data_IF_476187524809
#
_entry.id   IF_476187524809
#
_cell.length_a   1.000
_cell.length_b   1.000
_cell.length_c   1.000
_cell.angle_alpha   90.00
_cell.angle_beta   90.00
_cell.angle_gamma   90.00
#
_symmetry.space_group_name_H-M   'P 1'
#
loop_
_entity.id
_entity.type
_entity.pdbx_description
1 polymer ?
#
# COMPACT_ATOMS: atom_id res chain seq x y z
N UNK A 1 -0.86 16.33 -6.11
CA UNK A 1 -2.12 15.36 -5.64
C UNK A 1 -2.96 14.50 -6.84
N UNK A 2 -3.40 13.85 -7.41
CA UNK A 2 -4.22 13.40 -8.04
C UNK A 2 -5.32 12.58 -7.19
N UNK A 3 -6.84 12.53 -8.08
CA UNK A 3 -8.05 12.19 -7.86
C UNK A 3 -7.71 11.13 -7.02
N UNK A 4 -6.93 9.89 -7.30
CA UNK A 4 -6.79 8.46 -6.17
C UNK A 4 -6.29 8.79 -4.98
N UNK A 5 -5.08 9.36 -4.92
CA UNK A 5 -4.41 9.45 -4.53
C UNK A 5 -5.24 10.69 -2.82
N UNK A 6 -5.84 11.47 -3.39
CA UNK A 6 -6.61 12.43 -2.25
C UNK A 6 -8.03 11.35 -2.00
N UNK A 7 -8.64 10.50 -2.91
CA UNK A 7 -9.49 9.22 -1.90
C UNK A 7 -8.85 8.31 -0.92
N UNK A 8 -7.58 7.69 -1.26
CA UNK A 8 -6.97 6.71 -0.59
C UNK A 8 -6.77 7.12 0.58
N UNK A 9 -6.45 8.95 0.82
CA UNK A 9 -5.87 9.25 2.09
C UNK A 9 -7.06 9.69 3.37
N UNK A 10 -8.35 9.62 2.20
CA UNK A 10 -9.61 9.55 3.24
C UNK A 10 -9.62 8.33 3.77
N UNK A 11 -9.08 7.07 3.67
CA UNK A 11 -9.12 5.83 4.36
C UNK A 11 -8.49 6.14 5.14
N UNK A 12 -8.45 4.95 6.15
CA UNK A 12 -7.73 4.65 7.46
C UNK A 12 -7.04 4.20 7.50
N UNK A 13 -5.93 5.50 8.17
CA UNK A 13 -4.18 5.23 8.04
C UNK A 13 -3.35 5.58 6.80
N UNK A 14 -4.17 5.82 5.72
CA UNK A 14 -3.69 6.20 4.27
C UNK A 14 -3.35 7.72 4.39
N UNK A 15 -1.84 7.75 4.47
CA UNK A 15 -0.73 9.29 4.02
C UNK A 15 -0.87 9.20 2.60
N UNK A 16 -1.67 10.69 1.72
CA UNK A 16 -1.04 11.33 0.98
C UNK A 16 0.47 12.04 0.64
N UNK A 17 1.08 11.84 -0.37
CA UNK A 17 2.65 12.51 -0.52
C UNK A 17 2.72 12.79 -2.14
N UNK A 18 2.74 13.77 -1.91
CA UNK A 18 2.60 14.04 -3.49
C UNK A 18 1.71 13.35 -5.01
N UNK A 19 2.51 12.54 -5.71
CA UNK A 19 1.60 11.08 -6.34
C UNK A 19 1.41 9.98 -5.89
N UNK A 20 1.18 9.70 -4.53
CA UNK A 20 1.64 8.47 -3.77
C UNK A 20 0.74 8.66 -2.85
N UNK A 21 -0.25 7.19 -2.51
CA UNK A 21 -0.39 7.65 -0.99
C UNK A 21 0.28 6.47 -0.10
N UNK A 22 -0.03 6.19 0.82
CA UNK A 22 1.05 5.27 1.82
C UNK A 22 0.35 4.91 2.84
N UNK A 23 0.37 3.68 3.50
CA UNK A 23 -0.50 2.89 4.80
C UNK A 23 0.96 2.17 5.36
N UNK A 24 0.79 2.61 6.52
CA UNK A 24 1.41 1.18 7.40
C UNK A 24 0.91 0.34 8.06
N UNK A 25 0.80 -1.20 8.15
CA UNK A 25 0.32 -1.55 8.71
C UNK A 25 1.62 -2.60 9.77
N UNK A 26 0.97 -2.72 11.11
CA UNK A 26 2.08 -3.59 12.12
C UNK A 26 0.98 -4.65 12.52
N UNK A 27 1.65 -5.89 12.12
CA UNK A 27 0.89 -7.20 12.60
C UNK A 27 2.14 -7.27 13.76
N UNK A 28 1.74 -9.06 14.84
CA UNK A 28 2.06 -9.02 15.87
C UNK A 28 3.74 -9.13 15.94
N UNK A 29 4.39 -9.51 14.62
CA UNK A 29 5.83 -9.90 14.58
C UNK A 29 6.48 -9.29 13.34
N UNK A 30 5.53 -8.75 12.51
CA UNK A 30 5.47 -8.12 10.80
C UNK A 30 5.14 -6.54 11.13
N UNK A 31 5.87 -5.75 10.34
CA UNK A 31 5.66 -4.35 10.01
C UNK A 31 5.84 -4.18 8.30
N UNK A 32 4.60 -3.82 7.73
CA UNK A 32 4.66 -3.08 6.27
C UNK A 32 4.03 -2.19 6.05
N UNK A 33 4.97 -1.37 4.83
CA UNK A 33 4.37 0.06 4.69
C UNK A 33 4.23 -0.77 2.53
N UNK A 34 2.75 -0.09 2.79
CA UNK A 34 2.16 -0.11 1.24
C UNK A 34 1.85 1.17 0.43
N UNK A 35 2.56 1.12 -0.48
CA UNK A 35 2.20 2.53 -1.33
C UNK A 35 2.09 2.53 -2.60
N UNK A 36 1.11 3.05 -2.85
CA UNK A 36 0.37 3.44 -4.01
C UNK A 36 1.05 4.45 -4.89
N UNK A 37 1.37 4.36 -6.40
CA UNK A 37 1.89 5.71 -6.87
C UNK A 37 0.58 5.61 -8.28
N UNK A 38 0.24 6.68 -8.53
CA UNK A 38 -0.87 7.35 -9.51
C UNK A 38 0.00 7.35 -11.06
N UNK A 39 0.70 7.84 -11.17
CA UNK A 39 1.76 7.71 -12.60
C UNK A 39 1.91 6.51 -12.98
N UNK A 40 2.35 5.52 -12.18
CA UNK A 40 2.70 4.23 -12.57
C UNK A 40 1.17 3.80 -12.76
N UNK A 41 0.40 3.91 -11.54
CA UNK A 41 -0.53 2.78 -11.36
C UNK A 41 -0.25 1.64 -10.76
N UNK A 42 0.43 1.28 -9.85
CA UNK A 42 0.89 0.42 -9.01
C UNK A 42 1.45 0.31 -7.28
N UNK A 43 0.83 -1.24 -6.97
CA UNK A 43 0.82 -1.00 -5.82
C UNK A 43 2.56 -1.93 -5.28
N UNK A 44 3.51 -0.87 -4.35
CA UNK A 44 4.61 -1.69 -3.88
C UNK A 44 4.66 -2.18 -2.28
N UNK A 45 5.23 -3.31 -2.03
CA UNK A 45 5.21 -3.42 -0.41
C UNK A 45 6.52 -3.47 -0.23
N UNK A 46 6.73 -3.11 1.27
CA UNK A 46 7.81 -3.16 2.01
C UNK A 46 7.45 -4.12 3.55
N UNK A 47 8.77 -4.77 3.57
CA UNK A 47 8.64 -5.30 5.30
C UNK A 47 9.41 -4.34 6.04
N UNK A 48 8.95 -3.65 6.93
CA UNK A 48 9.88 -3.23 8.08
C UNK A 48 10.95 -3.47 8.51
N UNK A 49 12.03 -3.37 9.07
CA UNK A 49 12.92 -4.11 9.88
C UNK A 49 12.20 -4.00 11.50
N UNK A 50 12.93 -4.99 12.03
CA UNK A 50 13.11 -4.59 13.55
C UNK A 50 13.22 -3.29 14.03
N UNK A 51 14.53 -2.70 13.69
CA UNK A 51 14.76 -1.84 14.03
C UNK A 51 13.90 -0.40 13.48
N UNK A 52 12.55 -0.49 13.14
CA UNK A 52 11.35 0.59 12.71
C UNK A 52 12.44 0.96 11.15
N UNK A 53 13.51 1.81 11.52
CA UNK A 53 13.64 2.68 10.83
C UNK A 53 13.99 2.37 8.95
N UNK A 54 14.45 1.10 8.87
CA UNK A 54 14.83 0.16 7.37
C UNK A 54 13.36 -0.40 7.07
N UNK A 55 13.37 -0.07 5.63
CA UNK A 55 12.05 -0.60 4.69
C UNK A 55 12.91 -1.36 3.69
N UNK A 56 12.96 -2.70 3.37
CA UNK A 56 13.48 -3.47 2.19
C UNK A 56 12.17 -4.03 1.11
N UNK A 57 11.97 -3.71 0.29
CA UNK A 57 10.94 -4.25 -0.78
C UNK A 57 10.71 -5.48 -0.96
N UNK A 58 9.67 -5.90 -0.82
CA UNK A 58 8.89 -7.21 -0.72
C UNK A 58 8.49 -7.98 -1.82
N UNK A 59 8.44 -8.55 -2.42
CA UNK A 59 7.34 -9.74 -3.21
C UNK A 59 6.01 -9.54 -2.49
N UNK A 60 4.66 -9.28 -3.43
CA UNK A 60 3.56 -9.56 -3.15
C UNK A 60 3.69 -10.86 -2.43
N UNK A 61 3.85 -11.88 -2.67
CA UNK A 61 3.71 -13.47 -2.58
C UNK A 61 4.31 -13.41 -1.07
N UNK A 62 5.12 -12.80 -0.25
CA UNK A 62 5.36 -12.75 0.94
C UNK A 62 4.65 -11.73 1.83
N UNK A 63 3.59 -11.13 1.86
CA UNK A 63 2.86 -10.31 2.34
C UNK A 63 1.53 -11.28 2.69
N UNK A 64 0.90 -11.43 3.88
CA UNK A 64 0.06 -12.06 4.80
C UNK A 64 -1.33 -11.49 3.45
N UNK A 65 -2.23 -12.14 3.46
CA UNK A 65 -3.53 -12.35 2.63
C UNK A 65 -4.76 -11.42 3.10
N UNK A 66 -4.46 -11.45 4.49
CA UNK A 66 -5.25 -10.36 5.42
C UNK A 66 -4.87 -9.24 4.93
N UNK A 67 -3.39 -8.57 4.77
CA UNK A 67 -2.88 -7.43 4.57
C UNK A 67 -3.72 -6.74 3.16
N UNK A 68 -3.45 -7.92 2.30
CA UNK A 68 -3.04 -7.61 0.66
C UNK A 68 -4.77 -8.21 0.66
N UNK A 69 -5.85 -8.11 1.15
CA UNK A 69 -6.94 -8.32 1.10
C UNK A 69 -7.46 -6.69 1.74
N UNK A 70 -7.32 -6.61 2.81
CA UNK A 70 -7.49 -4.81 2.97
C UNK A 70 -6.95 -3.65 1.86
N UNK A 71 -5.75 -3.74 1.53
CA UNK A 71 -5.38 -3.51 0.25
C UNK A 71 -5.98 -2.92 -1.04
N UNK A 72 -6.73 -4.29 -1.15
CA UNK A 72 -7.76 -4.20 -2.44
C UNK A 72 -9.00 -3.61 -2.55
N UNK A 73 -9.61 -3.93 -0.87
CA UNK A 73 -10.69 -3.31 0.01
C UNK A 73 -10.58 -1.90 -0.44
N UNK A 74 -9.45 -1.20 -0.12
CA UNK A 74 -9.07 0.15 -0.04
C UNK A 74 -9.12 0.91 -1.64
N UNK A 75 -8.23 -0.08 -2.22
CA UNK A 75 -8.21 0.56 -3.86
C UNK A 75 -9.14 0.57 -4.31
N UNK A 76 -10.29 -0.36 -4.23
CA UNK A 76 -11.90 -0.34 -4.54
C UNK A 76 -13.00 0.73 -4.21
N UNK A 77 -12.61 1.11 -2.64
CA UNK A 77 -13.19 2.07 -2.34
C UNK A 77 -12.86 3.52 -2.48
N UNK A 78 -11.23 4.11 -2.88
CA UNK A 78 -10.78 5.19 -3.91
C UNK A 78 -11.22 5.06 -4.91
N UNK A 79 -12.14 3.63 -5.54
CA UNK A 79 -12.56 3.75 -7.39
C UNK A 79 -11.40 3.36 -8.32
N UNK A 80 -10.40 2.60 -7.41
CA UNK A 80 -9.12 2.04 -8.28
C UNK A 80 -9.61 0.71 -8.32
N UNK A 81 -9.30 0.12 -9.90
CA UNK A 81 -9.22 -1.61 -9.99
C UNK A 81 -8.40 -2.37 -9.23
N UNK A 82 -8.67 -3.19 -8.25
CA UNK A 82 -7.90 -3.83 -6.93
C UNK A 82 -7.02 -4.55 -8.14
N UNK A 83 -7.19 -4.83 -9.42
CA UNK A 83 -6.09 -5.62 -10.23
C UNK A 83 -4.98 -5.03 -10.04
N UNK A 84 -4.57 -3.74 -9.92
CA UNK A 84 -3.38 -2.99 -10.15
C UNK A 84 -2.44 -3.56 -8.64
N UNK A 85 -3.51 -3.99 -7.96
CA UNK A 85 -1.82 -4.81 -6.56
C UNK A 85 -1.69 -5.97 -7.03
N UNK A 86 -2.01 -6.38 -7.94
CA UNK A 86 -1.22 -7.80 -8.42
C UNK A 86 -0.32 -7.39 -9.80
N UNK A 87 -0.26 -6.07 -10.03
CA UNK A 87 0.92 -5.88 -11.26
C UNK A 87 1.81 -5.95 -11.06
N UNK A 88 3.32 -6.56 -11.56
CA UNK A 88 3.99 -6.15 -11.34
C UNK A 88 5.05 -5.36 -12.17
N UNK A 89 5.80 -4.29 -11.89
CA UNK A 89 6.50 -3.87 -13.04
C UNK A 89 8.15 -4.17 -12.79
#
# INVERSE_FOLDING_TARGET
MGDHVDALSELEGWFAEEFAARVHYRGADDAYSIEYYEPSNCVLYWKVKEDGETAVPVGRGTVPDPLRTRIREDLAESGLDPEIESRVL
#
